data_IF_119777900490
#
_entry.id   IF_119777900490
#
_cell.length_a   1.000
_cell.length_b   1.000
_cell.length_c   1.000
_cell.angle_alpha   90.00
_cell.angle_beta   90.00
_cell.angle_gamma   90.00
#
_symmetry.space_group_name_H-M   'P 1'
#
loop_
_entity.id
_entity.type
_entity.pdbx_description
1 polymer ?
#
# COMPACT_ATOMS: atom_id res chain seq x y z
N UNK A 1 19.96 -0.17 6.44
CA UNK A 1 18.23 -0.07 7.14
C UNK A 1 17.91 0.02 8.45
N UNK A 2 18.62 0.13 8.95
CA UNK A 2 18.63 1.00 10.96
C UNK A 2 18.39 2.14 11.08
N UNK A 3 19.37 3.14 10.08
CA UNK A 3 18.73 4.31 9.54
C UNK A 3 17.47 4.91 9.53
N UNK A 4 17.05 3.88 8.54
CA UNK A 4 15.52 4.64 8.07
C UNK A 4 14.79 4.12 9.39
N UNK A 5 15.03 3.13 9.60
CA UNK A 5 13.92 2.69 10.78
C UNK A 5 14.44 3.51 12.05
N UNK A 6 15.12 3.95 12.48
CA UNK A 6 15.68 4.85 13.50
C UNK A 6 14.96 6.45 13.19
N UNK A 7 15.12 6.61 11.96
CA UNK A 7 14.41 8.12 11.81
C UNK A 7 12.88 8.01 12.09
N UNK A 8 12.17 7.23 11.75
CA UNK A 8 10.67 6.71 11.69
C UNK A 8 10.08 6.26 13.13
N UNK A 9 11.06 5.87 13.80
CA UNK A 9 11.04 5.36 15.25
C UNK A 9 11.21 6.82 16.48
N UNK A 10 12.16 7.35 16.01
CA UNK A 10 12.63 8.82 16.61
C UNK A 10 11.56 10.32 16.27
N UNK A 11 10.60 9.86 15.45
CA UNK A 11 9.27 10.77 15.30
C UNK A 11 10.13 11.94 14.91
N UNK A 12 11.18 12.35 14.22
CA UNK A 12 11.69 13.27 13.85
C UNK A 12 11.02 13.44 12.23
N UNK A 13 10.91 12.67 11.32
CA UNK A 13 10.19 12.37 10.10
C UNK A 13 8.75 12.65 10.16
N UNK A 14 8.53 12.05 11.17
CA UNK A 14 6.72 13.03 11.53
C UNK A 14 6.51 14.56 12.05
N UNK A 15 7.76 14.76 12.39
CA UNK A 15 7.71 16.41 12.91
C UNK A 15 8.04 17.58 11.96
N UNK A 16 8.54 16.88 11.26
CA UNK A 16 8.83 17.75 10.02
C UNK A 16 7.85 17.92 9.06
N UNK A 17 7.50 16.56 8.79
CA UNK A 17 5.86 16.67 7.73
C UNK A 17 4.97 17.28 8.10
N UNK A 18 4.47 16.86 9.71
CA UNK A 18 3.58 17.92 10.11
C UNK A 18 4.02 19.64 10.40
N UNK A 19 4.89 19.87 10.32
CA UNK A 19 5.23 20.85 10.22
C UNK A 19 5.24 21.60 8.78
N UNK A 20 5.30 20.97 7.62
CA UNK A 20 5.07 21.08 5.89
C UNK A 20 3.94 20.69 5.72
N UNK A 21 2.78 19.69 6.14
CA UNK A 21 1.62 19.26 5.65
C UNK A 21 1.32 19.46 4.04
N UNK A 22 1.28 20.31 3.44
CA UNK A 22 1.52 21.07 2.20
C UNK A 22 2.04 20.50 1.16
N UNK A 23 3.38 20.77 1.60
CA UNK A 23 4.48 20.28 0.50
C UNK A 23 4.74 18.79 -0.09
N UNK A 24 3.88 18.18 1.12
CA UNK A 24 4.66 16.59 1.46
C UNK A 24 3.13 15.77 1.27
N UNK A 25 2.08 16.35 1.61
CA UNK A 25 0.71 15.56 1.17
C UNK A 25 -0.01 16.47 0.23
N UNK A 26 -0.14 15.57 -0.84
CA UNK A 26 -1.49 15.90 -1.53
C UNK A 26 -2.88 16.46 -1.46
N UNK A 27 -3.25 17.17 -0.65
CA UNK A 27 -4.55 17.50 -0.36
C UNK A 27 -5.82 17.53 -1.33
N UNK A 28 -6.75 16.14 -1.65
CA UNK A 28 -7.06 15.95 -2.91
C UNK A 28 -9.10 16.06 -2.61
N UNK A 29 -9.82 16.66 -2.77
CA UNK A 29 -11.09 16.55 -2.63
C UNK A 29 -11.66 15.34 -3.18
N UNK A 30 -11.13 14.82 -3.91
CA UNK A 30 -11.19 13.28 -4.49
C UNK A 30 -11.47 12.43 -3.31
N UNK A 31 -10.46 12.42 -2.73
CA UNK A 31 -10.09 11.52 -1.20
C UNK A 31 -11.88 11.46 -0.10
N UNK A 32 -12.09 12.70 -0.05
CA UNK A 32 -13.55 13.31 0.43
C UNK A 32 -14.39 12.36 -0.04
N UNK A 33 -14.70 13.09 -1.36
CA UNK A 33 -15.44 12.36 -2.13
C UNK A 33 -15.87 10.98 -2.30
N UNK A 34 -14.71 10.46 -2.48
CA UNK A 34 -14.27 8.27 -2.34
C UNK A 34 -15.40 8.25 -1.26
N UNK A 35 -14.36 8.57 0.10
CA UNK A 35 -14.83 8.12 1.13
C UNK A 35 -16.43 8.34 1.12
N UNK A 36 -16.57 9.50 1.40
CA UNK A 36 -18.62 10.10 1.53
C UNK A 36 -19.49 9.28 0.38
N UNK A 37 -18.74 8.83 -0.85
CA UNK A 37 -19.68 8.02 -1.85
C UNK A 37 -19.55 6.28 -1.46
N UNK A 38 -18.68 5.88 -0.86
CA UNK A 38 -18.44 4.50 -0.17
C UNK A 38 -19.53 4.58 1.17
N UNK A 39 -19.78 5.29 1.94
CA UNK A 39 -20.44 5.35 3.09
C UNK A 39 -21.67 5.89 3.05
N UNK A 40 -22.06 6.54 2.15
CA UNK A 40 -23.39 6.94 1.02
C UNK A 40 -24.24 5.58 0.80
N UNK A 41 -23.25 4.87 0.35
CA UNK A 41 -23.79 3.38 -0.30
C UNK A 41 -24.01 2.31 0.42
N UNK A 42 -23.86 2.65 2.11
CA UNK A 42 -23.88 1.87 3.21
C UNK A 42 -22.43 0.95 3.53
N UNK A 43 -21.40 1.23 3.02
CA UNK A 43 -20.52 0.79 2.70
C UNK A 43 -19.62 1.00 4.43
N UNK A 44 -19.28 0.11 4.85
CA UNK A 44 -18.13 0.36 6.61
C UNK A 44 -17.20 0.49 5.85
N UNK A 45 -16.15 1.39 6.51
CA UNK A 45 -14.99 1.80 6.15
C UNK A 45 -14.01 1.12 7.84
N UNK A 46 -12.85 1.11 7.55
CA UNK A 46 -11.93 0.91 8.33
C UNK A 46 -10.31 1.18 8.12
N UNK A 47 -10.02 1.85 8.71
CA UNK A 47 -8.31 2.54 8.95
C UNK A 47 -7.68 1.67 9.96
N UNK A 48 -6.26 0.79 9.06
CA UNK A 48 -5.55 0.63 10.10
C UNK A 48 -3.76 1.22 9.68
N UNK A 49 -3.25 1.63 10.50
CA UNK A 49 -2.42 2.03 9.60
C UNK A 49 -0.72 2.19 11.13
N UNK A 50 0.65 1.65 10.96
CA UNK A 50 1.52 1.78 12.02
C UNK A 50 2.17 3.50 12.41
N UNK A 51 1.43 4.55 11.98
CA UNK A 51 1.70 5.96 11.96
C UNK A 51 0.82 6.01 13.61
N UNK A 52 1.76 6.73 14.44
CA UNK A 52 0.93 7.17 15.74
C UNK A 52 -0.45 8.28 15.24
N UNK A 53 -1.03 8.24 16.09
CA UNK A 53 -2.35 9.21 15.98
C UNK A 53 -2.14 10.59 15.60
N UNK A 54 -1.38 11.05 16.23
CA UNK A 54 -0.88 12.84 16.51
C UNK A 54 -0.39 12.80 14.38
N UNK A 55 -0.29 11.82 14.09
CA UNK A 55 0.15 11.88 12.20
C UNK A 55 -0.83 11.96 11.21
N UNK A 56 -1.92 10.54 12.27
CA UNK A 56 -3.31 10.48 11.51
C UNK A 56 -3.87 11.64 11.69
N UNK A 57 -3.97 12.05 12.72
CA UNK A 57 -5.07 13.03 12.81
C UNK A 57 -5.19 14.30 11.76
N UNK A 58 -3.76 14.60 12.12
CA UNK A 58 -3.29 16.11 11.27
C UNK A 58 -3.36 15.86 9.64
N UNK A 59 -2.33 14.77 9.07
CA UNK A 59 -3.00 14.18 7.79
C UNK A 59 -4.68 14.38 7.18
N UNK A 60 -5.17 13.47 8.12
CA UNK A 60 -6.85 13.24 8.19
C UNK A 60 -7.37 14.69 8.22
N UNK A 61 -7.24 15.78 8.74
CA UNK A 61 -7.62 17.04 9.07
C UNK A 61 -7.71 17.62 7.49
N UNK A 62 -6.05 17.38 6.91
CA UNK A 62 -5.88 18.28 5.93
C UNK A 62 -6.11 17.74 4.70
N UNK A 63 -6.40 16.41 4.69
CA UNK A 63 -7.08 15.62 3.09
C UNK A 63 -8.31 15.95 2.68
N UNK A 64 -9.07 15.54 4.27
CA UNK A 64 -10.64 15.31 4.61
C UNK A 64 -11.44 16.28 5.08
N UNK A 65 -10.97 16.90 6.13
CA UNK A 65 -11.88 17.90 6.85
C UNK A 65 -11.94 17.68 8.82
N UNK A 66 -12.21 17.82 9.60
CA UNK A 66 -12.73 18.08 10.69
C UNK A 66 -13.22 16.63 11.05
N UNK A 67 -14.36 16.48 10.34
CA UNK A 67 -15.12 15.21 10.74
C UNK A 67 -14.94 13.95 9.77
N UNK A 68 -13.65 13.82 9.77
CA UNK A 68 -12.95 12.41 9.42
C UNK A 68 -13.36 11.19 9.76
N UNK A 69 -12.94 11.09 11.20
CA UNK A 69 -13.53 10.21 12.12
C UNK A 69 -14.83 9.25 11.73
N UNK A 70 -15.88 10.49 11.57
CA UNK A 70 -17.05 9.91 11.30
C UNK A 70 -17.53 9.05 10.42
N UNK A 71 -15.89 8.56 8.82
CA UNK A 71 -16.11 8.46 7.96
C UNK A 71 -15.71 6.97 8.52
N UNK A 72 -15.18 6.47 9.17
CA UNK A 72 -14.29 5.70 9.57
C UNK A 72 -15.50 4.67 10.92
N UNK A 73 -15.83 3.14 10.65
CA UNK A 73 -16.65 2.68 11.73
C UNK A 73 -15.52 1.88 12.55
N UNK A 74 -14.42 1.86 11.88
CA UNK A 74 -12.92 1.66 12.87
C UNK A 74 -11.67 1.99 12.31
N UNK A 75 -10.94 2.96 13.46
CA UNK A 75 -9.84 3.37 13.32
C UNK A 75 -8.57 2.89 14.05
N UNK A 76 -7.52 2.40 13.49
CA UNK A 76 -6.64 1.46 14.05
C UNK A 76 -4.97 2.42 13.90
N UNK A 77 -4.97 2.42 15.15
CA UNK A 77 -3.02 3.30 14.43
C UNK A 77 -2.42 2.65 15.53
N UNK A 78 -1.28 2.82 14.99
CA UNK A 78 0.15 1.52 15.53
C UNK A 78 0.23 0.44 15.59
N UNK A 79 -0.57 -0.03 14.37
CA UNK A 79 -1.23 -1.87 14.01
C UNK A 79 0.01 -2.63 14.28
N UNK A 80 1.68 -2.11 13.89
CA UNK A 80 2.58 -2.70 14.17
C UNK A 80 2.44 -4.03 12.92
N UNK A 81 1.86 -3.34 11.52
CA UNK A 81 2.37 -4.67 10.30
C UNK A 81 3.23 -4.61 10.08
N UNK A 82 3.80 -6.12 9.94
CA UNK A 82 2.76 -7.35 9.58
C UNK A 82 2.25 -7.98 10.71
N UNK A 83 2.75 -7.71 11.84
CA UNK A 83 2.40 -8.72 12.99
C UNK A 83 1.12 -8.27 13.35
N UNK A 84 0.53 -7.02 13.14
CA UNK A 84 -1.41 -7.07 12.85
C UNK A 84 -1.98 -8.54 12.57
N UNK A 85 -1.03 -8.68 11.22
CA UNK A 85 -2.07 -9.76 10.37
C UNK A 85 -1.61 -11.10 10.56
N UNK A 86 -0.38 -11.21 11.17
CA UNK A 86 0.05 -12.61 11.71
C UNK A 86 0.33 -13.07 12.88
N UNK A 87 0.26 -12.04 14.10
CA UNK A 87 0.41 -12.36 15.51
C UNK A 87 -1.11 -12.28 16.57
N UNK A 88 -1.33 -12.93 17.33
CA UNK A 88 -3.18 -12.75 17.72
C UNK A 88 -2.32 -12.22 19.68
N UNK A 89 -0.97 -11.89 19.54
CA UNK A 89 -0.50 -12.04 20.94
C UNK A 89 -0.94 -10.29 21.71
N UNK A 90 -1.35 -9.35 20.88
CA UNK A 90 -1.77 -8.05 21.19
C UNK A 90 -3.14 -7.14 21.22
N UNK A 91 -3.33 -6.92 22.52
CA UNK A 91 -5.33 -6.47 22.86
C UNK A 91 -5.14 -5.10 22.19
N UNK A 92 -6.04 -5.05 21.95
CA UNK A 92 -6.90 -3.21 21.42
C UNK A 92 -6.36 -2.89 22.84
N UNK A 93 -6.18 -1.61 22.29
CA UNK A 93 -5.92 -0.39 23.27
C UNK A 93 -6.94 0.97 23.03
N UNK A 94 -8.04 1.28 23.30
CA UNK A 94 -8.26 2.49 23.70
C UNK A 94 -7.42 3.84 23.47
N UNK A 95 -7.60 4.91 22.56
CA UNK A 95 -6.98 6.04 22.73
C UNK A 95 -8.05 6.92 23.17
N UNK A 96 -7.83 7.73 23.79
CA UNK A 96 -8.36 9.34 24.68
C UNK A 96 -8.18 10.16 23.32
N UNK A 97 -9.12 11.13 23.65
CA UNK A 97 -8.87 12.33 22.94
C UNK A 97 -7.51 13.45 23.12
N UNK A 98 -6.99 13.04 24.27
CA UNK A 98 -5.69 13.24 24.58
C UNK A 98 -4.61 12.41 23.76
N UNK A 99 -4.67 11.56 23.10
CA UNK A 99 -3.99 10.55 22.86
C UNK A 99 -2.78 9.75 23.97
N UNK A 100 -3.71 9.38 24.80
CA UNK A 100 -3.18 8.56 26.56
C UNK A 100 -4.07 7.35 26.32
N UNK A 101 -3.64 6.57 26.50
CA UNK A 101 -4.40 5.00 26.46
C UNK A 101 -5.60 4.42 27.54
N UNK A 102 -6.20 3.38 27.27
CA UNK A 102 -7.02 3.60 28.42
C UNK A 102 -6.88 2.16 28.71
N UNK A 103 -6.83 1.24 29.92
CA UNK A 103 -6.19 0.08 30.10
C UNK A 103 -7.81 -0.43 30.28
N UNK A 104 -8.83 -0.19 29.53
CA UNK A 104 -9.71 -1.04 29.54
C UNK A 104 -10.06 -2.28 28.62
N UNK A 105 -10.58 -3.66 28.96
CA UNK A 105 -10.89 -4.41 28.12
C UNK A 105 -12.08 -4.04 26.52
N UNK A 106 -11.42 -4.13 25.53
CA UNK A 106 -12.22 -3.54 24.19
C UNK A 106 -13.00 -4.74 24.10
N UNK A 107 -14.44 -4.78 24.33
CA UNK A 107 -15.49 -5.86 24.17
C UNK A 107 -15.91 -5.57 22.62
N UNK A 108 -16.34 -3.92 22.17
CA UNK A 108 -16.84 -3.52 21.32
C UNK A 108 -15.49 -2.69 20.19
N UNK A 109 -15.79 -2.65 18.87
CA UNK A 109 -14.92 -1.44 18.31
C UNK A 109 -16.43 -0.48 17.90
N UNK A 110 -16.35 0.92 18.09
CA UNK A 110 -17.42 1.87 18.15
C UNK A 110 -17.05 2.66 17.29
N UNK A 111 -17.61 3.26 16.36
CA UNK A 111 -17.67 4.05 15.33
C UNK A 111 -16.87 5.75 15.70
N UNK A 112 -15.80 5.93 15.40
CA UNK A 112 -15.15 7.55 15.69
C UNK A 112 -14.08 7.53 16.66
N UNK A 113 -14.37 6.07 17.61
CA UNK A 113 -13.49 5.70 18.47
C UNK A 113 -12.11 5.33 17.96
N UNK A 114 -10.59 5.80 18.42
CA UNK A 114 -9.29 5.28 17.99
C UNK A 114 -8.80 4.26 18.58
N UNK A 115 -8.37 3.61 18.13
CA UNK A 115 -7.59 2.13 18.93
C UNK A 115 -6.04 1.91 17.87
N UNK A 116 -5.28 0.99 19.46
CA UNK A 116 -4.34 0.98 19.39
C UNK A 116 -4.04 0.01 19.80
N UNK A 117 -3.10 -0.51 18.34
CA UNK A 117 -2.36 -1.85 18.26
C UNK A 117 -3.46 -2.97 18.37
N UNK A 118 -3.76 -4.09 18.66
CA UNK A 118 -4.69 -5.12 18.59
C UNK A 118 -4.04 -6.33 17.21
N UNK A 119 -4.94 -7.05 16.81
CA UNK A 119 -4.76 -8.04 15.70
C UNK A 119 -5.87 -8.61 14.82
N UNK A 120 -5.62 -8.98 13.78
CA UNK A 120 -6.65 -9.45 13.14
C UNK A 120 -7.64 -10.46 13.29
N UNK A 121 -6.90 -11.20 14.55
CA UNK A 121 -8.00 -12.07 14.73
C UNK A 121 -9.18 -11.68 15.93
N UNK A 122 -9.04 -10.85 16.91
CA UNK A 122 -9.86 -10.02 16.92
C UNK A 122 -10.78 -8.93 16.43
N UNK A 123 -9.97 -8.78 15.89
CA UNK A 123 -10.47 -7.73 14.54
C UNK A 123 -11.49 -8.05 14.18
N UNK A 124 -11.41 -9.43 13.37
CA UNK A 124 -12.36 -10.60 12.65
C UNK A 124 -13.82 -10.91 13.16
N UNK A 125 -12.91 -11.08 14.77
CA UNK A 125 -14.03 -11.54 15.97
C UNK A 125 -15.26 -10.25 16.41
N UNK A 126 -14.78 -9.04 16.37
CA UNK A 126 -15.18 -8.18 17.28
C UNK A 126 -16.31 -7.40 16.13
N UNK A 127 -15.59 -7.21 14.78
CA UNK A 127 -16.17 -6.37 13.72
C UNK A 127 -17.43 -7.74 12.96
N UNK A 128 -17.28 -9.26 12.72
CA UNK A 128 -17.48 -9.63 12.13
C UNK A 128 -17.65 -9.85 11.07
N UNK A 129 -16.68 -8.85 10.46
CA UNK A 129 -16.66 -9.18 8.73
C UNK A 129 -15.18 -10.07 8.50
N UNK A 130 -15.78 -10.65 7.52
CA UNK A 130 -15.16 -12.17 7.08
C UNK A 130 -15.23 -12.59 5.48
N UNK A 131 -13.91 -13.08 5.21
CA UNK A 131 -13.95 -13.30 4.03
C UNK A 131 -14.34 -12.17 2.57
N UNK A 132 -14.72 -12.65 1.92
CA UNK A 132 -14.52 -11.82 0.45
C UNK A 132 -15.83 -10.48 0.85
N UNK A 133 -16.48 -10.28 1.69
CA UNK A 133 -16.90 -9.08 1.88
C UNK A 133 -15.97 -8.08 2.53
N UNK A 134 -14.98 -7.79 2.62
CA UNK A 134 -13.66 -7.04 3.13
C UNK A 134 -13.24 -6.75 1.81
N UNK A 135 -12.55 -5.52 1.68
CA UNK A 135 -11.52 -4.98 0.96
C UNK A 135 -10.82 -4.18 1.27
N UNK A 136 -9.30 -4.72 1.18
CA UNK A 136 -8.47 -3.87 1.93
C UNK A 136 -7.53 -3.28 0.93
N UNK A 137 -7.10 -2.40 0.95
CA UNK A 137 -6.12 -1.42 -0.29
C UNK A 137 -5.00 -1.07 0.71
N UNK A 138 -3.49 -1.16 0.45
CA UNK A 138 -2.67 -1.09 0.98
C UNK A 138 -1.53 -0.85 0.00
N UNK A 139 -0.36 -0.17 0.10
CA UNK A 139 0.56 0.20 -1.16
C UNK A 139 1.61 -0.64 -0.99
N UNK A 140 1.66 -1.62 0.50
CA UNK A 140 2.93 -2.84 0.90
C UNK A 140 2.43 -4.10 0.83
N UNK A 141 2.68 -4.45 -1.01
CA UNK A 141 1.75 -5.74 -1.08
C UNK A 141 2.64 -6.78 -0.54
N UNK A 142 3.46 -7.02 0.06
CA UNK A 142 3.92 -8.64 0.24
C UNK A 142 3.88 -7.88 1.91
N UNK A 143 4.08 -7.32 2.67
CA UNK A 143 3.68 -7.05 3.92
C UNK A 143 1.99 -6.71 4.46
N UNK A 144 1.47 -6.44 4.04
CA UNK A 144 -0.39 -6.41 3.74
C UNK A 144 -0.76 -7.54 2.87
N UNK A 145 -0.58 -7.50 2.05
CA UNK A 145 -1.76 -8.32 1.24
C UNK A 145 -1.85 -9.63 0.64
N UNK A 146 -0.51 -10.51 0.86
CA UNK A 146 -0.17 -11.65 0.14
C UNK A 146 -1.54 -12.36 1.36
N UNK A 147 -1.13 -12.50 2.63
CA UNK A 147 -1.34 -13.54 3.93
C UNK A 147 -2.78 -13.37 4.07
N UNK A 148 -3.43 -12.17 3.74
CA UNK A 148 -4.97 -11.38 3.67
C UNK A 148 -5.89 -12.57 3.21
N UNK A 149 -5.30 -11.98 1.65
CA UNK A 149 -6.10 -13.46 0.48
C UNK A 149 -5.76 -14.40 1.00
N UNK A 150 -4.63 -14.99 0.97
CA UNK A 150 -4.74 -16.63 1.42
C UNK A 150 -5.31 -17.14 2.17
N UNK A 151 -4.71 -16.30 3.29
CA UNK A 151 -5.69 -17.02 4.44
C UNK A 151 -6.88 -16.52 4.76
N UNK A 152 -7.45 -15.36 4.71
CA UNK A 152 -8.19 -14.92 5.34
C UNK A 152 -9.58 -14.43 4.11
N UNK A 153 -9.30 -14.84 2.74
CA UNK A 153 -10.14 -14.69 1.82
C UNK A 153 -10.83 -12.88 1.49
N UNK A 154 -9.81 -12.13 2.14
CA UNK A 154 -9.86 -10.91 1.80
C UNK A 154 -9.96 -10.74 0.30
N UNK A 155 -10.53 -9.25 -0.28
CA UNK A 155 -10.10 -9.06 -1.78
C UNK A 155 -8.91 -7.97 -0.90
N UNK A 156 -8.14 -7.54 -1.64
CA UNK A 156 -6.85 -6.55 -1.86
C UNK A 156 -6.61 -5.34 -3.23
N UNK A 157 -6.88 -4.64 -3.05
CA UNK A 157 -5.84 -3.64 -4.02
C UNK A 157 -4.55 -2.89 -3.31
N UNK A 158 -3.44 -3.30 -4.40
CA UNK A 158 -2.32 -2.67 -4.41
C UNK A 158 -2.80 -1.44 -4.85
N UNK A 159 -1.66 -0.11 -3.76
CA UNK A 159 -2.10 1.20 -4.43
C UNK A 159 -0.43 1.29 -4.83
N UNK A 160 -0.15 1.70 -6.09
CA UNK A 160 0.86 1.60 -6.55
C UNK A 160 1.33 2.73 -7.22
N UNK A 161 2.05 4.54 -7.03
CA UNK A 161 1.89 5.54 -7.38
C UNK A 161 2.79 5.68 -8.19
N UNK A 162 4.08 4.68 -8.60
CA UNK A 162 5.16 4.77 -9.56
C UNK A 162 4.19 4.05 -10.81
N UNK A 163 3.57 3.36 -10.54
CA UNK A 163 2.86 2.55 -11.64
C UNK A 163 2.32 3.42 -12.87
N UNK A 164 1.83 4.97 -12.44
CA UNK A 164 1.81 6.14 -13.41
C UNK A 164 2.91 6.32 -14.85
N UNK A 165 3.89 6.54 -13.60
CA UNK A 165 5.27 6.91 -14.56
C UNK A 165 5.64 5.76 -15.49
N UNK A 166 5.28 4.67 -14.70
CA UNK A 166 5.60 3.16 -15.88
C UNK A 166 4.58 3.16 -17.03
N UNK A 167 3.29 3.47 -16.69
CA UNK A 167 2.10 3.23 -18.18
C UNK A 167 2.65 4.23 -18.91
N UNK A 168 3.43 5.54 -18.29
CA UNK A 168 3.64 6.65 -19.77
C UNK A 168 4.56 6.66 -20.25
N UNK A 169 5.96 5.66 -19.81
CA UNK A 169 7.11 5.27 -20.39
C UNK A 169 6.54 4.17 -21.16
N UNK A 170 5.56 3.08 -21.01
CA UNK A 170 5.79 2.09 -21.85
C UNK A 170 4.28 2.37 -23.11
N UNK A 171 3.76 3.17 -22.83
CA UNK A 171 3.20 3.82 -24.11
C UNK A 171 3.60 5.16 -24.43
N UNK A 172 5.00 5.11 -24.39
CA UNK A 172 6.21 6.08 -25.37
C UNK A 172 6.03 5.15 -26.46
N UNK A 173 6.45 6.03 -27.53
CA UNK A 173 6.30 5.16 -29.37
C UNK A 173 7.96 4.50 -28.59
N UNK A 174 8.98 5.74 -28.42
CA UNK A 174 10.57 4.91 -28.47
C UNK A 174 10.45 3.43 -27.59
N UNK A 175 9.88 2.95 -26.48
CA UNK A 175 9.42 2.08 -25.63
C UNK A 175 9.15 1.05 -26.31
N UNK A 176 7.91 1.65 -26.89
CA UNK A 176 7.08 0.38 -28.21
C UNK A 176 8.21 0.13 -29.33
N UNK A 177 8.96 0.93 -29.95
CA UNK A 177 9.84 0.70 -31.14
C UNK A 177 10.80 -0.21 -30.65
N UNK A 178 11.21 -0.12 -29.55
CA UNK A 178 12.38 -0.66 -28.68
C UNK A 178 12.36 -2.25 -28.42
N UNK A 179 10.94 -2.34 -27.46
CA UNK A 179 10.60 -3.20 -27.34
C UNK A 179 10.30 -4.39 -28.86
N UNK A 180 9.67 -3.67 -29.68
CA UNK A 180 9.21 -4.21 -31.34
C UNK A 180 10.58 -5.02 -31.42
N UNK A 181 11.27 -4.08 -31.62
CA UNK A 181 12.52 -4.73 -31.93
C UNK A 181 13.26 -5.85 -31.31
N UNK A 182 13.54 -5.42 -29.88
CA UNK A 182 13.81 -6.76 -29.43
C UNK A 182 13.13 -8.06 -29.16
N UNK A 183 11.88 -8.03 -29.52
CA UNK A 183 10.98 -9.46 -29.61
C UNK A 183 11.20 -9.66 -31.17
N UNK A 184 11.43 -9.00 -31.69
CA UNK A 184 12.20 -9.38 -33.63
C UNK A 184 13.31 -9.55 -33.36
N UNK A 185 14.44 -9.31 -32.71
CA UNK A 185 15.40 -9.86 -32.91
C UNK A 185 15.68 -11.08 -32.02
N UNK A 186 15.19 -11.23 -30.87
CA UNK A 186 14.86 -12.50 -30.15
C UNK A 186 14.54 -13.46 -31.03
N UNK A 187 13.46 -13.42 -31.75
CA UNK A 187 12.61 -14.48 -32.90
C UNK A 187 13.84 -14.66 -33.93
N UNK A 188 14.70 -13.65 -34.19
CA UNK A 188 15.57 -13.86 -35.12
C UNK A 188 17.02 -14.84 -34.81
N UNK A 189 17.01 -14.74 -33.33
CA UNK A 189 18.51 -15.10 -32.32
C UNK A 189 17.33 -16.55 -32.90
N UNK A 190 16.67 -17.30 -32.31
CA UNK A 190 15.78 -18.58 -32.13
C UNK A 190 16.13 -19.14 -33.40
N UNK A 191 15.83 -18.33 -34.12
CA UNK A 191 15.75 -19.46 -35.80
C UNK A 191 17.02 -19.47 -36.59
N UNK A 192 18.07 -18.69 -36.13
CA UNK A 192 19.72 -18.40 -36.61
C UNK A 192 20.52 -19.96 -35.47
N UNK A 193 19.89 -19.98 -34.32
CA UNK A 193 20.63 -21.17 -33.24
C UNK A 193 20.66 -22.49 -34.05
N UNK A 194 19.79 -22.09 -35.34
CA UNK A 194 19.68 -24.12 -36.20
C UNK A 194 20.96 -24.22 -36.89
N UNK A 195 21.67 -22.52 -37.53
CA UNK A 195 22.49 -22.92 -38.25
C UNK A 195 23.95 -22.58 -37.72
N UNK A 196 24.88 -23.83 -38.13
CA UNK A 196 26.17 -23.55 -37.46
C UNK A 196 27.09 -23.23 -38.18
N UNK A 197 27.16 -22.50 -39.43
CA UNK A 197 28.36 -21.42 -40.57
C UNK A 197 28.83 -20.57 -39.41
N UNK A 198 30.21 -20.25 -40.31
CA UNK A 198 30.67 -19.42 -39.45
C UNK A 198 30.30 -18.13 -39.47
N UNK A 199 30.27 -17.30 -40.88
CA UNK A 199 29.03 -16.54 -40.80
C UNK A 199 28.06 -16.18 -39.82
N UNK A 200 27.02 -16.90 -40.02
CA UNK A 200 25.74 -17.57 -38.76
C UNK A 200 26.30 -17.10 -37.23
N UNK A 201 27.10 -17.47 -36.85
CA UNK A 201 28.22 -16.91 -35.34
C UNK A 201 28.20 -15.77 -34.74
N UNK A 202 29.14 -15.82 -36.32
CA UNK A 202 29.26 -13.49 -36.26
C UNK A 202 28.50 -12.64 -35.94
N UNK A 203 27.10 -13.01 -37.13
CA UNK A 203 25.57 -12.90 -36.95
C UNK A 203 25.19 -12.97 -35.52
N UNK A 204 25.21 -13.96 -35.10
CA UNK A 204 24.45 -14.58 -33.86
C UNK A 204 25.48 -13.34 -32.42
N UNK A 205 26.53 -13.09 -32.78
CA UNK A 205 27.40 -12.61 -31.96
C UNK A 205 26.76 -11.00 -31.66
N UNK A 206 26.61 -9.78 -33.16
CA UNK A 206 26.34 -8.75 -33.06
C UNK A 206 25.18 -8.61 -32.77
N UNK A 207 24.33 -9.68 -32.93
CA UNK A 207 22.85 -9.36 -32.28
C UNK A 207 22.10 -9.44 -30.65
N UNK A 208 23.40 -10.69 -30.28
CA UNK A 208 23.37 -10.43 -28.87
C UNK A 208 23.94 -9.23 -27.86
N UNK A 209 25.05 -8.63 -29.06
CA UNK A 209 25.19 -7.75 -28.64
C UNK A 209 24.61 -6.49 -28.47
N UNK A 210 23.77 -5.92 -29.30
CA UNK A 210 22.46 -5.23 -29.75
C UNK A 210 21.16 -5.40 -28.88
N UNK A 211 21.23 -6.59 -28.57
CA UNK A 211 19.89 -7.12 -27.81
C UNK A 211 20.60 -6.83 -26.04
N UNK A 212 21.77 -6.85 -25.54
CA UNK A 212 21.95 -6.11 -24.63
C UNK A 212 22.40 -4.43 -24.56
N UNK A 213 22.64 -4.15 -25.47
CA UNK A 213 22.45 -2.57 -26.02
C UNK A 213 21.09 -2.04 -25.42
N UNK A 214 19.55 -2.42 -25.82
CA UNK A 214 18.70 -2.27 -25.71
C UNK A 214 17.98 -2.76 -24.31
N UNK A 215 18.61 -3.05 -23.40
CA UNK A 215 18.14 -3.65 -21.80
C UNK A 215 18.45 -2.34 -21.49
#
# INVERSE_FOLDING_TARGET
QDAVRDVHVKGLMYKIIEENLEEYIQSGEETYAVLQKLVSYGKKLFLITNSPFSFVNKGMLHMVGEDWRELFDVIIVQAEKPAFFTDSAKPFRRLDDSGCLQWDKIDKLEKGEIYQQGNLYEFLRLTGWVGTSVLYFGDHIYSDLADLTLRHGWRTGAIVPELEGEIHIINGQEYTDALTWLQSLTGLLERMQMYRGQEAQVILTKWMEEREELR
#
